data_IF_644405050815
#
_entry.id   IF_644405050815
#
_cell.length_a   1.000
_cell.length_b   1.000
_cell.length_c   1.000
_cell.angle_alpha   90.00
_cell.angle_beta   90.00
_cell.angle_gamma   90.00
#
_symmetry.space_group_name_H-M   'P 1'
#
loop_
_entity.id
_entity.type
_entity.pdbx_description
1 polymer ?
#
# COMPACT_ATOMS: atom_id res chain seq x y z
N UNK A 1 15.99 2.07 11.37
CA UNK A 1 15.48 3.32 11.35
C UNK A 1 14.61 3.89 12.21
N UNK A 2 14.37 4.93 12.15
CA UNK A 2 13.43 6.27 13.07
C UNK A 2 12.17 5.06 13.22
N UNK A 3 11.29 5.35 14.33
CA UNK A 3 9.68 5.00 14.14
C UNK A 3 9.13 6.01 15.10
N UNK A 4 8.79 6.87 14.67
CA UNK A 4 7.71 7.75 15.08
C UNK A 4 6.18 8.14 15.23
N UNK A 5 5.82 7.51 16.65
CA UNK A 5 3.79 7.27 16.13
C UNK A 5 3.33 8.49 16.72
N UNK A 6 2.76 9.01 15.85
CA UNK A 6 1.61 10.02 16.13
C UNK A 6 0.02 9.28 16.44
N UNK A 7 -0.74 10.21 17.52
CA UNK A 7 -1.22 9.12 18.12
C UNK A 7 -2.67 10.55 18.35
N UNK A 8 -3.99 10.11 18.16
CA UNK A 8 -5.42 11.19 18.17
C UNK A 8 -6.27 10.48 18.37
N UNK A 9 -7.69 11.08 18.54
CA UNK A 9 -8.86 10.30 18.52
C UNK A 9 -9.18 10.22 17.35
N UNK A 10 -9.52 10.81 16.56
CA UNK A 10 -10.01 11.26 15.19
C UNK A 10 -8.84 10.69 14.13
N UNK A 11 -9.55 9.83 13.26
CA UNK A 11 -9.06 9.35 11.94
C UNK A 11 -8.90 10.43 11.17
N UNK A 12 -9.82 11.81 11.30
CA UNK A 12 -9.98 12.79 9.97
C UNK A 12 -8.58 13.60 10.12
N UNK A 13 -8.26 13.74 11.43
CA UNK A 13 -7.32 14.31 12.00
C UNK A 13 -5.96 13.64 11.14
N UNK A 14 -5.85 12.42 11.45
CA UNK A 14 -4.56 12.05 10.54
C UNK A 14 -4.83 11.67 9.21
N UNK A 15 -5.64 11.82 8.49
CA UNK A 15 -5.83 11.88 7.19
C UNK A 15 -5.62 13.12 6.53
N UNK A 16 -6.22 14.28 7.43
CA UNK A 16 -5.59 15.50 7.18
C UNK A 16 -4.01 15.69 6.97
N UNK A 17 -3.72 15.46 8.24
CA UNK A 17 -1.97 15.77 8.39
C UNK A 17 -0.92 15.19 7.88
N UNK A 18 -1.36 13.82 7.57
CA UNK A 18 0.06 12.46 6.94
C UNK A 18 0.29 13.13 5.97
N UNK A 19 -0.07 13.52 4.65
CA UNK A 19 0.25 13.92 3.81
C UNK A 19 1.47 15.12 3.61
N UNK A 20 0.89 16.04 4.64
CA UNK A 20 2.26 17.61 5.23
C UNK A 20 3.43 17.15 5.87
N UNK A 21 2.85 16.10 6.78
CA UNK A 21 4.08 15.28 7.67
C UNK A 21 4.90 14.81 6.59
N UNK A 22 4.88 13.65 6.03
CA UNK A 22 5.45 12.48 5.52
C UNK A 22 6.10 13.75 4.26
N UNK A 23 5.34 15.06 3.70
CA UNK A 23 6.00 15.80 3.02
C UNK A 23 7.25 16.31 3.48
N UNK A 24 6.74 16.61 4.62
CA UNK A 24 8.17 17.22 5.50
C UNK A 24 9.74 16.08 5.99
N UNK A 25 8.98 15.11 6.08
CA UNK A 25 9.82 14.25 6.53
C UNK A 25 10.69 13.85 5.01
N UNK A 26 9.99 13.75 3.86
CA UNK A 26 10.96 13.07 2.60
C UNK A 26 12.23 14.53 2.17
N UNK A 27 11.53 15.86 2.72
CA UNK A 27 12.13 17.15 2.33
C UNK A 27 13.29 17.01 2.98
N UNK A 28 13.23 16.39 4.36
CA UNK A 28 14.33 16.43 4.85
C UNK A 28 15.83 15.61 4.61
N UNK A 29 16.43 16.89 4.83
CA UNK A 29 17.96 16.04 4.35
C UNK A 29 18.81 14.62 5.94
N UNK A 30 17.85 14.58 6.84
CA UNK A 30 18.12 14.05 7.54
C UNK A 30 17.67 12.43 7.40
N UNK A 31 16.51 12.08 6.55
CA UNK A 31 16.38 11.00 6.02
C UNK A 31 16.17 10.62 4.76
N UNK A 32 16.54 8.95 4.06
CA UNK A 32 16.68 8.81 3.06
C UNK A 32 15.13 8.40 2.83
N UNK A 33 14.23 7.63 3.43
CA UNK A 33 13.19 6.86 3.23
C UNK A 33 11.94 7.17 4.38
N UNK A 34 11.18 7.34 3.76
CA UNK A 34 9.66 7.28 4.59
C UNK A 34 8.51 6.80 4.13
N UNK A 35 8.20 5.86 5.06
CA UNK A 35 6.76 4.95 5.18
C UNK A 35 5.59 5.33 6.42
N UNK A 36 4.90 5.08 6.07
CA UNK A 36 3.84 5.22 7.30
C UNK A 36 2.71 3.78 7.14
N UNK A 37 2.54 3.29 7.98
CA UNK A 37 1.60 1.84 8.32
C UNK A 37 0.39 2.40 8.13
N UNK A 38 0.13 3.20 8.30
CA UNK A 38 -1.54 3.79 7.96
C UNK A 38 -1.56 4.53 6.33
N UNK A 39 -2.02 3.70 5.59
CA UNK A 39 -2.58 4.12 4.49
C UNK A 39 -4.38 4.44 3.37
N UNK A 40 -4.79 5.85 3.39
CA UNK A 40 -5.60 5.98 3.07
C UNK A 40 -6.37 5.92 1.63
N UNK A 41 -6.11 6.02 0.88
CA UNK A 41 -5.65 5.21 -0.81
C UNK A 41 -4.71 4.10 -0.42
N UNK A 42 -5.37 2.99 -0.99
CA UNK A 42 -4.77 1.75 -1.08
C UNK A 42 -5.59 1.22 -2.53
N UNK A 43 -4.74 1.20 -4.10
CA UNK A 43 -5.78 0.80 -4.98
C UNK A 43 -6.34 -0.76 -5.07
N UNK A 44 -6.92 -1.45 -5.32
CA UNK A 44 -7.36 -2.30 -4.88
C UNK A 44 -8.05 -2.96 -6.23
N UNK A 45 -7.76 -3.91 -6.89
CA UNK A 45 -8.78 -4.33 -7.99
C UNK A 45 -9.13 -6.16 -7.74
N UNK A 46 -10.86 -6.26 -7.82
CA UNK A 46 -11.67 -6.86 -7.60
C UNK A 46 -11.82 -7.22 -9.21
N UNK A 47 -11.73 -8.82 -9.35
CA UNK A 47 -11.92 -9.60 -10.84
C UNK A 47 -13.43 -10.15 -10.19
N UNK A 48 -14.72 -10.20 -11.02
CA UNK A 48 -15.51 -11.09 -11.02
C UNK A 48 -15.42 -11.71 -12.35
N UNK A 49 -15.80 -13.01 -11.70
CA UNK A 49 -15.56 -14.38 -12.95
C UNK A 49 -16.76 -14.33 -13.55
N UNK A 50 -17.31 -14.49 -14.92
CA UNK A 50 -18.65 -15.11 -15.67
C UNK A 50 -18.50 -16.74 -15.43
N UNK A 51 -18.93 -17.12 -14.24
CA UNK A 51 -18.62 -18.58 -13.88
C UNK A 51 -19.33 -19.42 -14.87
N UNK A 52 -20.67 -18.98 -15.19
CA UNK A 52 -21.09 -20.04 -16.66
C UNK A 52 -20.11 -19.73 -17.61
N UNK A 53 -20.28 -19.12 -18.17
CA UNK A 53 -19.25 -18.87 -19.50
C UNK A 53 -17.90 -19.30 -19.17
N UNK A 54 -17.20 -19.25 -18.38
CA UNK A 54 -15.77 -19.97 -17.75
C UNK A 54 -16.25 -21.29 -18.17
N UNK A 55 -17.77 -21.90 -17.82
CA UNK A 55 -17.55 -23.58 -17.55
C UNK A 55 -18.04 -23.99 -19.15
N UNK A 56 -18.80 -23.32 -19.42
CA UNK A 56 -19.31 -23.41 -21.07
C UNK A 56 -17.92 -23.88 -21.93
N UNK A 57 -16.92 -22.71 -21.73
CA UNK A 57 -15.77 -22.56 -22.85
C UNK A 57 -14.99 -23.35 -22.11
N UNK A 58 -14.82 -24.66 -20.94
CA UNK A 58 -13.69 -25.50 -21.02
C UNK A 58 -12.84 -24.65 -20.09
N UNK A 59 -12.85 -23.19 -19.39
CA UNK A 59 -12.17 -22.23 -18.71
C UNK A 59 -11.92 -22.51 -16.82
N UNK A 60 -10.66 -23.02 -16.71
CA UNK A 60 -10.98 -23.39 -15.07
C UNK A 60 -10.65 -21.81 -14.30
N UNK A 61 -11.07 -21.68 -12.88
CA UNK A 61 -10.62 -20.66 -11.74
C UNK A 61 -9.61 -20.34 -11.85
N UNK A 62 -8.46 -21.60 -11.64
CA UNK A 62 -6.95 -21.74 -11.91
C UNK A 62 -6.36 -20.84 -12.64
N UNK A 63 -6.92 -21.86 -13.77
CA UNK A 63 -6.20 -20.88 -15.13
C UNK A 63 -6.38 -19.59 -15.31
N UNK A 64 -7.58 -18.82 -14.90
CA UNK A 64 -8.24 -17.46 -14.74
C UNK A 64 -6.81 -16.50 -14.07
N UNK A 65 -6.58 -17.18 -12.71
CA UNK A 65 -5.59 -17.06 -12.02
C UNK A 65 -4.22 -16.60 -12.23
N UNK A 66 -4.10 -18.14 -12.84
CA UNK A 66 -2.59 -18.20 -13.39
C UNK A 66 -2.47 -16.94 -14.31
N UNK A 67 -2.89 -16.99 -15.10
CA UNK A 67 -3.07 -16.26 -16.56
C UNK A 67 -3.06 -14.27 -16.35
N UNK A 68 -4.07 -13.97 -15.35
CA UNK A 68 -4.18 -12.79 -14.78
C UNK A 68 -2.82 -12.83 -14.18
N UNK A 69 -2.02 -13.32 -13.75
CA UNK A 69 -1.05 -12.98 -12.83
C UNK A 69 0.04 -12.38 -13.40
N UNK A 70 0.13 -13.00 -14.91
CA UNK A 70 0.85 -12.02 -15.43
C UNK A 70 0.78 -11.39 -16.06
N UNK A 71 -0.33 -11.48 -17.16
CA UNK A 71 -1.09 -10.19 -18.08
C UNK A 71 -1.52 -9.52 -17.08
N UNK A 72 -1.43 -8.77 -15.92
CA UNK A 72 -1.77 -7.38 -14.95
C UNK A 72 -0.37 -7.09 -14.84
N UNK A 73 0.26 -7.90 -14.85
CA UNK A 73 1.97 -7.35 -14.33
C UNK A 73 2.16 -5.65 -15.06
N UNK A 74 2.80 -5.38 -14.95
CA UNK A 74 2.95 -3.55 -14.96
C UNK A 74 2.01 -2.42 -14.26
N UNK A 75 0.74 -2.88 -13.80
CA UNK A 75 0.22 -2.25 -12.80
C UNK A 75 0.39 -1.73 -11.37
N UNK A 76 -0.05 -0.58 -11.25
CA UNK A 76 0.38 0.18 -9.96
C UNK A 76 0.38 -1.38 -8.65
N UNK A 77 -0.85 -1.67 -8.91
CA UNK A 77 -1.43 -2.85 -7.98
C UNK A 77 -0.07 -4.21 -7.71
N UNK A 78 0.05 -4.12 -6.92
CA UNK A 78 0.40 -6.02 -6.22
C UNK A 78 -0.07 -7.10 -6.32
N UNK A 79 -1.72 -6.56 -5.79
CA UNK A 79 -2.38 -7.88 -6.10
C UNK A 79 -3.93 -7.30 -6.76
N UNK A 80 -4.83 -8.88 -6.70
CA UNK A 80 -6.18 -8.75 -7.06
C UNK A 80 -6.72 -9.95 -6.59
N UNK A 81 -7.83 -9.39 -6.39
CA UNK A 81 -9.00 -10.11 -5.96
C UNK A 81 -10.14 -10.94 -6.53
N UNK A 82 -9.52 -12.07 -6.20
CA UNK A 82 -11.06 -13.07 -6.76
C UNK A 82 -11.72 -14.63 -6.52
N UNK A 83 -12.45 -14.46 -6.38
CA UNK A 83 -13.36 -15.56 -5.85
C UNK A 83 -12.96 -15.76 -3.66
N UNK A 84 -13.02 -14.46 -3.45
CA UNK A 84 -12.69 -13.98 -2.00
C UNK A 84 -11.09 -14.76 -2.18
N UNK A 85 -10.39 -14.59 -2.69
CA UNK A 85 -9.28 -15.04 -2.45
C UNK A 85 -8.01 -13.57 -2.89
N UNK A 86 -6.28 -13.66 -2.17
CA UNK A 86 -6.05 -12.79 -2.17
C UNK A 86 -5.09 -13.31 -3.78
N UNK A 87 -4.94 -12.91 -4.95
CA UNK A 87 -3.39 -13.35 -5.81
C UNK A 87 -2.46 -12.03 -5.92
N UNK A 88 -1.53 -12.50 -5.99
CA UNK A 88 -0.03 -11.79 -6.22
C UNK A 88 0.16 -11.44 -7.88
N UNK A 89 0.34 -10.12 -8.41
CA UNK A 89 0.66 -9.68 -9.66
C UNK A 89 2.21 -9.90 -9.61
N UNK A 90 2.74 -11.25 -10.74
CA UNK A 90 3.72 -11.50 -10.96
C UNK A 90 4.33 -10.67 -12.08
N UNK A 91 5.57 -10.35 -12.40
CA UNK A 91 6.56 -9.94 -13.22
C UNK A 91 7.05 -8.53 -12.87
N UNK A 92 7.87 -8.21 -13.83
CA UNK A 92 8.81 -7.07 -13.62
C UNK A 92 7.76 -6.18 -14.12
N UNK A 93 7.77 -4.96 -13.10
CA UNK A 93 7.19 -3.94 -13.36
C UNK A 93 7.86 -2.39 -13.89
N UNK A 94 8.20 -2.62 -15.28
CA UNK A 94 8.50 -1.65 -16.31
C UNK A 94 7.93 -0.30 -16.13
N UNK A 95 8.78 0.73 -15.87
CA UNK A 95 8.63 2.32 -15.53
C UNK A 95 7.68 2.58 -16.61
N UNK A 96 7.66 2.22 -17.56
CA UNK A 96 7.20 2.82 -18.82
C UNK A 96 5.47 2.33 -18.62
N UNK A 97 5.27 0.84 -18.00
CA UNK A 97 4.09 0.84 -18.37
C UNK A 97 3.49 0.83 -17.02
N UNK A 98 4.15 1.59 -15.94
CA UNK A 98 3.29 2.12 -14.73
C UNK A 98 1.98 3.37 -14.98
N UNK A 99 1.62 3.25 -16.37
CA UNK A 99 0.61 4.28 -16.57
C UNK A 99 -0.30 3.56 -16.91
N UNK A 100 -0.15 2.55 -18.04
CA UNK A 100 -0.93 1.75 -19.18
C UNK A 100 -2.37 1.20 -18.27
N UNK A 101 -3.26 1.52 -18.35
CA UNK A 101 -4.86 0.89 -17.85
C UNK A 101 -4.33 -0.73 -17.86
N UNK A 102 -5.23 -1.44 -17.20
CA UNK A 102 -5.48 -2.75 -17.51
C UNK A 102 -6.11 -3.10 -18.67
N UNK A 103 -5.85 -3.40 -19.52
CA UNK A 103 -6.75 -4.15 -20.50
C UNK A 103 -6.91 -5.23 -20.61
N UNK A 104 -7.97 -6.08 -20.36
CA UNK A 104 -8.62 -7.48 -20.59
C UNK A 104 -8.81 -7.98 -22.21
N UNK A 105 -8.40 -7.18 -23.01
CA UNK A 105 -8.90 -7.25 -24.40
C UNK A 105 -7.30 -7.75 -24.87
N UNK A 106 -6.49 -7.49 -24.07
CA UNK A 106 -5.04 -8.00 -24.83
C UNK A 106 -4.88 -8.91 -24.36
N UNK A 107 -5.61 -9.50 -23.34
CA UNK A 107 -4.95 -10.78 -22.31
C UNK A 107 -5.93 -12.29 -23.21
N UNK A 108 -5.36 -12.94 -23.75
CA UNK A 108 -6.20 -13.65 -23.62
C UNK A 108 -5.40 -15.57 -22.72
N UNK A 109 -7.21 -16.15 -22.98
CA UNK A 109 -6.79 -17.66 -22.55
C UNK A 109 -7.28 -18.81 -23.04
N UNK A 110 -6.33 -19.89 -23.55
CA UNK A 110 -6.84 -20.97 -24.02
C UNK A 110 -7.84 -21.60 -23.22
N UNK A 111 -8.69 -22.36 -24.62
CA UNK A 111 -9.91 -23.33 -23.53
C UNK A 111 -9.45 -24.76 -23.37
N UNK A 112 -10.26 -25.46 -23.21
CA UNK A 112 -10.05 -26.74 -23.27
C UNK A 112 -10.10 -27.78 -24.76
N UNK A 113 -10.61 -26.75 -25.66
CA UNK A 113 -10.60 -27.12 -26.77
C UNK A 113 -9.36 -26.54 -27.76
N UNK A 114 -8.41 -25.85 -27.03
CA UNK A 114 -7.06 -25.11 -27.21
C UNK A 114 -7.68 -23.89 -28.55
N UNK A 115 -8.85 -23.52 -28.26
CA UNK A 115 -9.21 -21.64 -28.74
C UNK A 115 -8.65 -20.81 -28.04
N UNK A 116 -8.63 -19.26 -28.75
CA UNK A 116 -8.12 -18.41 -27.40
C UNK A 116 -9.09 -17.66 -27.60
N UNK A 117 -9.39 -17.12 -25.91
CA UNK A 117 -10.56 -16.34 -25.78
C UNK A 117 -9.82 -14.90 -25.00
N UNK A 118 -10.42 -14.20 -25.76
CA UNK A 118 -10.19 -12.72 -24.55
C UNK A 118 -10.60 -12.67 -23.75
N UNK A 119 -9.91 -12.58 -22.30
CA UNK A 119 -10.02 -12.65 -20.54
C UNK A 119 -11.12 -11.37 -20.71
N UNK A 120 -11.49 -10.48 -21.42
CA UNK A 120 -13.07 -9.61 -20.97
C UNK A 120 -14.07 -10.27 -21.31
N UNK A 121 -14.41 -11.58 -22.14
CA UNK A 121 -15.31 -12.46 -22.19
C UNK A 121 -15.99 -13.26 -20.96
N UNK A 122 -14.41 -13.36 -20.02
CA UNK A 122 -14.43 -14.33 -19.02
C UNK A 122 -15.14 -13.75 -17.51
N UNK A 123 -14.09 -12.07 -17.14
CA UNK A 123 -13.95 -11.71 -15.75
C UNK A 123 -14.11 -9.96 -16.28
N UNK A 124 -14.66 -9.50 -15.18
CA UNK A 124 -15.05 -7.93 -15.31
C UNK A 124 -14.45 -7.50 -14.32
N UNK A 125 -13.51 -6.48 -14.60
CA UNK A 125 -12.49 -5.65 -13.54
C UNK A 125 -13.47 -4.64 -12.92
N UNK A 126 -13.67 -4.72 -11.10
CA UNK A 126 -14.15 -3.65 -10.56
C UNK A 126 -12.70 -3.25 -9.70
N UNK A 127 -12.55 -1.59 -9.72
CA UNK A 127 -11.59 -1.11 -9.60
C UNK A 127 -12.54 -0.53 -8.04
N UNK A 128 -11.62 -0.18 -6.69
CA UNK A 128 -12.16 0.08 -5.19
C UNK A 128 -10.58 1.20 -4.75
N UNK A 129 -11.27 1.36 -3.77
CA UNK A 129 -9.68 1.92 -2.82
C UNK A 129 -10.11 1.10 -1.73
N UNK A 130 -9.45 -0.21 -1.12
CA UNK A 130 -9.22 -0.45 0.12
C UNK A 130 -9.10 0.38 1.19
N UNK A 131 -10.49 0.03 2.46
CA UNK A 131 -10.43 0.55 3.67
C UNK A 131 -9.14 0.75 4.05
N UNK A 132 -8.51 1.87 4.87
CA UNK A 132 -7.34 1.72 5.64
C UNK A 132 -7.46 0.78 6.47
N UNK A 133 -6.26 -0.05 7.17
CA UNK A 133 -6.10 -0.79 8.27
C UNK A 133 -5.94 0.34 9.26
N UNK A 134 -6.50 0.43 10.44
CA UNK A 134 -6.36 1.36 11.71
C UNK A 134 -6.20 0.35 12.94
N UNK A 135 -4.38 1.08 12.88
CA UNK A 135 -4.14 0.74 14.58
C UNK A 135 -4.60 1.64 15.53
N UNK A 136 -4.91 0.75 16.97
CA UNK A 136 -5.29 1.42 17.85
C UNK A 136 -4.44 1.26 18.83
N UNK A 137 -4.29 2.36 19.65
CA UNK A 137 -3.19 2.14 21.13
C UNK A 137 -4.19 2.80 22.41
N UNK A 138 -4.89 1.94 23.46
CA UNK A 138 -5.46 3.07 24.23
C UNK A 138 -6.01 4.39 23.81
N UNK A 139 -6.99 3.49 22.90
CA UNK A 139 -8.08 4.67 22.73
C UNK A 139 -8.10 5.41 21.38
N UNK A 140 -6.71 5.13 21.66
CA UNK A 140 -6.23 6.39 20.40
C UNK A 140 -6.57 5.66 18.92
N UNK A 141 -6.27 6.54 17.34
CA UNK A 141 -5.90 5.98 16.69
C UNK A 141 -4.49 6.35 16.49
N UNK A 142 -3.76 5.38 15.61
CA UNK A 142 -2.26 5.96 15.61
C UNK A 142 -2.01 5.77 14.28
N UNK A 143 -0.59 6.47 13.54
CA UNK A 143 -0.03 6.20 12.51
C UNK A 143 1.32 6.22 13.40
N UNK A 144 2.55 5.06 12.37
CA UNK A 144 3.95 4.92 12.80
C UNK A 144 4.36 5.69 11.41
N UNK A 145 5.18 6.29 11.49
CA UNK A 145 6.17 6.94 10.35
C UNK A 145 7.33 6.09 10.42
N UNK A 146 7.74 5.47 9.67
CA UNK A 146 9.50 4.95 10.08
C UNK A 146 10.20 5.47 8.54
N UNK A 147 11.64 6.18 8.81
CA UNK A 147 12.26 6.30 8.32
C UNK A 147 13.72 5.75 8.84
N UNK A 148 14.40 5.66 7.41
CA UNK A 148 15.45 5.44 7.14
C UNK A 148 16.97 6.70 7.33
N UNK A 149 17.90 6.53 8.11
CA UNK A 149 18.86 8.04 8.21
C UNK A 149 19.31 7.91 6.80
N UNK A 150 19.45 9.47 7.07
CA UNK A 150 21.01 9.49 5.73
C UNK A 150 21.99 9.21 6.18
N UNK A 151 23.10 9.08 5.32
CA UNK A 151 24.72 8.91 6.09
C UNK A 151 25.35 9.83 6.67
N UNK A 152 25.65 9.43 8.07
CA UNK A 152 26.56 10.40 8.90
C UNK A 152 25.29 10.66 9.99
N UNK A 153 24.18 10.31 9.67
CA UNK A 153 22.84 10.88 10.65
C UNK A 153 22.78 9.35 11.92
N UNK A 154 22.53 10.48 13.04
CA UNK A 154 22.11 9.22 14.27
C UNK A 154 20.58 9.25 14.54
N UNK A 155 20.12 8.17 15.68
CA UNK A 155 18.81 8.26 15.77
C UNK A 155 18.81 9.57 16.51
N UNK A 156 19.49 9.87 17.05
CA UNK A 156 18.85 11.13 17.69
C UNK A 156 18.28 12.54 17.20
N UNK A 157 19.52 12.47 16.42
CA UNK A 157 19.17 13.92 15.46
C UNK A 157 18.21 13.45 14.39
N UNK A 158 18.13 12.44 14.29
CA UNK A 158 16.50 12.04 13.36
C UNK A 158 15.12 12.20 14.71
N UNK A 159 14.97 11.78 15.30
CA UNK A 159 14.13 12.06 16.22
C UNK A 159 14.10 13.68 16.73
N UNK A 160 14.94 14.43 16.90
CA UNK A 160 15.20 15.28 17.04
C UNK A 160 14.54 16.45 15.89
N UNK A 161 14.72 16.18 14.48
CA UNK A 161 14.12 16.36 13.46
C UNK A 161 13.12 15.71 13.22
N UNK A 162 12.07 14.77 13.60
CA UNK A 162 10.77 14.31 13.78
C UNK A 162 9.94 15.49 14.36
N UNK A 163 10.36 15.66 16.19
CA UNK A 163 10.11 16.80 16.93
C UNK A 163 9.21 17.76 16.64
N UNK A 164 11.09 18.28 15.80
CA UNK A 164 10.33 19.77 14.79
C UNK A 164 9.48 19.75 13.93
N UNK A 165 9.26 18.53 13.49
CA UNK A 165 8.35 18.51 12.14
C UNK A 165 6.68 18.30 13.12
N UNK A 166 6.41 17.56 14.05
CA UNK A 166 6.00 17.61 14.97
C UNK A 166 5.13 18.43 15.45
N UNK A 167 6.01 19.76 15.76
CA UNK A 167 5.68 20.99 16.45
C UNK A 167 5.24 22.13 14.97
N UNK A 168 5.53 21.66 14.18
CA UNK A 168 5.34 22.10 12.72
C UNK A 168 3.90 22.15 11.99
N UNK A 169 3.52 21.23 12.36
CA UNK A 169 2.32 20.17 11.61
C UNK A 169 1.30 20.13 12.40
N UNK A 170 1.28 19.02 13.74
CA UNK A 170 0.26 19.08 14.89
C UNK A 170 0.10 19.72 15.60
N UNK A 171 -1.21 19.75 15.95
CA UNK A 171 -1.95 20.53 16.92
C UNK A 171 -2.20 19.96 18.35
N UNK A 172 -2.43 20.52 19.41
CA UNK A 172 -2.73 20.05 20.93
C UNK A 172 -3.22 18.56 21.20
N UNK A 173 -4.35 18.44 20.01
CA UNK A 173 -5.11 17.01 19.55
C UNK A 173 -4.33 15.76 19.16
N UNK A 174 -3.21 15.82 19.09
CA UNK A 174 -2.15 15.07 19.30
C UNK A 174 -0.66 14.60 19.75
N UNK A 175 -0.45 13.46 20.00
CA UNK A 175 0.35 12.79 21.08
C UNK A 175 0.98 12.21 20.16
N UNK A 176 2.69 12.41 20.71
CA UNK A 176 3.71 11.70 19.46
C UNK A 176 3.86 10.38 20.61
N UNK A 177 4.60 9.59 20.20
CA UNK A 177 5.07 8.11 20.57
C UNK A 177 6.66 7.94 20.45
N UNK A 178 7.22 6.66 20.85
CA UNK A 178 8.50 6.05 20.28
C UNK A 178 7.86 4.45 20.06
N UNK A 179 8.42 4.20 19.44
CA UNK A 179 8.82 2.82 18.95
C UNK A 179 9.60 1.82 18.15
N UNK A 180 10.07 0.74 18.60
CA UNK A 180 11.19 -0.08 18.23
C UNK A 180 12.46 0.32 18.22
N UNK A 181 13.84 0.40 17.78
CA UNK A 181 15.04 1.01 18.19
C UNK A 181 15.16 2.66 18.61
N UNK A 182 13.81 3.10 18.12
CA UNK A 182 14.02 4.78 19.01
C UNK A 182 13.51 4.84 20.15
N UNK A 183 13.02 4.34 20.37
CA UNK A 183 12.28 3.83 22.00
C UNK A 183 13.47 3.44 22.92
N UNK A 184 14.26 2.54 22.36
CA UNK A 184 15.20 2.27 23.24
C UNK A 184 16.55 3.29 23.00
N UNK A 185 16.22 3.85 22.36
CA UNK A 185 17.28 4.65 22.67
C UNK A 185 16.90 6.18 23.55
N UNK A 186 15.98 6.05 24.03
CA UNK A 186 15.28 7.11 23.93
C UNK A 186 15.57 7.00 25.96
N UNK A 187 14.87 5.52 26.27
CA UNK A 187 15.31 5.42 27.23
C UNK A 187 16.35 4.90 28.08
N UNK A 188 17.52 4.70 26.83
CA UNK A 188 19.20 4.40 27.74
C UNK A 188 19.46 5.59 27.51
N UNK A 189 19.06 6.89 27.11
CA UNK A 189 19.73 8.33 26.75
C UNK A 189 19.08 9.04 28.23
N UNK A 190 18.32 8.29 28.94
CA UNK A 190 17.71 9.21 30.10
C UNK A 190 17.98 9.51 31.64
#
# INVERSE_FOLDING_TARGET
PVQYVLQTTSIEKLQEVLPTFLAKVYDNPTFQMADVNLKFSKPEVRININRDKANIMGVSTRNIAQVLQYGLSGQRMGYFYMNGKQYEILGEINRQQRNTPANLKSIYIRTDKGEMVQMDNLVDLVGGIAPPKLYRYNRFVSATISAGLAKGKTIGQGLDEMDKIAKEVLDDSFRTALSGESKEYRESSS
#
